data_IF_281632694047
#
_entry.id   IF_281632694047
#
_cell.length_a   1.000
_cell.length_b   1.000
_cell.length_c   1.000
_cell.angle_alpha   90.00
_cell.angle_beta   90.00
_cell.angle_gamma   90.00
#
_symmetry.space_group_name_H-M   'P 1'
#
loop_
_entity.id
_entity.type
_entity.pdbx_description
1 polymer ?
#
# COMPACT_ATOMS: atom_id res chain seq x y z
N UNK A 1 -8.98 -14.64 2.50
CA UNK A 1 -7.61 -14.19 3.38
C UNK A 1 -7.81 -13.49 3.97
N UNK A 2 -6.68 -13.02 5.02
CA UNK A 2 -6.76 -12.30 6.18
C UNK A 2 -5.28 -11.52 5.77
N UNK A 3 -4.90 -10.25 5.80
CA UNK A 3 -3.44 -9.59 5.81
C UNK A 3 -3.51 -9.39 7.00
N UNK A 4 -2.19 -10.15 7.46
CA UNK A 4 -1.40 -9.42 8.79
C UNK A 4 -0.18 -8.36 8.66
N UNK A 5 -1.44 -7.03 8.89
CA UNK A 5 -0.19 -5.65 9.10
C UNK A 5 0.56 -5.49 10.13
N UNK A 6 0.95 -6.41 11.15
CA UNK A 6 2.16 -6.56 12.03
C UNK A 6 3.03 -7.42 11.21
N UNK A 7 2.93 -7.89 10.21
CA UNK A 7 3.65 -9.01 9.34
C UNK A 7 5.26 -7.95 9.39
N UNK A 8 6.53 -7.95 9.83
CA UNK A 8 7.83 -7.72 9.75
C UNK A 8 8.09 -7.53 8.00
N UNK A 9 7.37 -8.19 7.10
CA UNK A 9 7.30 -8.00 5.62
C UNK A 9 7.00 -6.95 5.47
N UNK A 10 5.82 -6.41 5.78
CA UNK A 10 5.70 -4.98 5.10
C UNK A 10 6.26 -4.09 5.90
N UNK A 11 7.33 -4.06 6.47
CA UNK A 11 8.16 -2.90 7.08
C UNK A 11 7.75 -1.92 7.75
N UNK A 12 6.32 -2.03 8.34
CA UNK A 12 5.79 -1.24 9.16
C UNK A 12 5.21 0.12 8.03
N UNK A 13 4.89 -0.36 6.93
CA UNK A 13 4.28 0.89 6.41
C UNK A 13 2.57 0.53 6.38
N UNK A 14 1.95 -0.32 6.95
CA UNK A 14 1.13 -0.20 7.76
C UNK A 14 0.79 1.00 8.69
N UNK A 15 1.95 1.27 9.46
CA UNK A 15 1.66 2.33 10.56
C UNK A 15 2.30 3.08 11.20
N UNK A 16 2.39 3.97 9.38
CA UNK A 16 3.16 5.04 9.28
C UNK A 16 2.13 5.93 8.73
N UNK A 17 2.19 7.30 8.58
CA UNK A 17 1.18 8.44 8.32
C UNK A 17 0.47 8.50 6.85
N UNK A 18 1.00 7.55 5.91
CA UNK A 18 0.75 6.71 4.88
C UNK A 18 -0.09 5.45 4.85
N UNK A 19 -0.03 4.79 5.75
CA UNK A 19 -0.86 3.23 6.52
C UNK A 19 -1.83 2.99 5.76
N UNK A 20 -2.80 3.92 5.66
CA UNK A 20 -4.12 4.11 5.49
C UNK A 20 -4.82 3.63 3.82
N UNK A 21 -3.38 4.88 3.01
CA UNK A 21 -3.17 4.18 1.13
C UNK A 21 -2.46 2.88 1.19
N UNK A 22 -1.74 2.58 2.07
CA UNK A 22 -0.81 1.36 2.16
C UNK A 22 -1.77 0.20 2.36
N UNK A 23 -2.36 0.60 3.47
CA UNK A 23 -3.49 -0.81 3.40
C UNK A 23 -4.53 -0.95 2.41
N UNK A 24 -5.17 -0.28 1.77
CA UNK A 24 -6.02 0.25 0.75
C UNK A 24 -5.54 -0.46 -0.72
N UNK A 25 -4.08 0.07 -0.81
CA UNK A 25 -3.56 -0.24 -2.28
C UNK A 25 -3.04 -1.57 -1.79
N UNK A 26 -2.60 -2.14 -0.62
CA UNK A 26 -2.01 -3.65 -0.92
C UNK A 26 -3.27 -4.83 -0.52
N UNK A 27 -4.51 -3.80 0.10
CA UNK A 27 -5.52 -4.99 0.46
C UNK A 27 -5.86 -5.15 -0.78
N UNK A 28 -6.19 -4.18 -2.31
CA UNK A 28 -6.93 -3.75 -3.12
C UNK A 28 -5.74 -5.25 -4.11
N UNK A 29 -4.65 -5.19 -4.30
CA UNK A 29 -3.45 -5.84 -5.05
C UNK A 29 -3.96 -7.77 -4.45
N UNK A 30 -3.72 -7.65 -3.24
CA UNK A 30 -4.09 -9.20 -2.48
C UNK A 30 -4.82 -9.85 -3.17
N UNK A 31 -6.54 -8.77 -2.99
CA UNK A 31 -7.71 -9.64 -3.30
C UNK A 31 -7.66 -9.48 -5.08
N UNK A 32 -7.28 -8.72 -5.66
CA UNK A 32 -7.56 -8.19 -7.15
C UNK A 32 -7.26 -9.97 -7.89
N UNK A 33 -8.26 -10.13 -8.83
CA UNK A 33 -8.73 -11.01 -9.99
C UNK A 33 -8.26 -10.85 -11.04
N UNK A 34 -7.40 -9.79 -10.87
CA UNK A 34 -6.61 -9.29 -12.46
C UNK A 34 -5.69 -9.67 -13.69
N UNK A 35 -5.94 -9.80 -14.66
CA UNK A 35 -4.58 -10.40 -15.30
C UNK A 35 -4.65 -9.04 -15.75
N UNK A 36 -2.96 -8.10 -15.71
CA UNK A 36 -2.35 -8.87 -14.61
C UNK A 36 -3.08 -8.67 -13.58
N UNK A 37 -2.55 -9.10 -12.71
CA UNK A 37 -2.85 -9.19 -10.97
C UNK A 37 -2.42 -7.61 -10.36
N UNK A 38 -3.54 -7.06 -9.91
CA UNK A 38 -3.72 -5.52 -9.67
C UNK A 38 -3.60 -4.34 -10.53
N UNK A 39 -3.96 -4.47 -11.73
CA UNK A 39 -4.23 -3.96 -12.98
C UNK A 39 -5.36 -2.87 -12.14
N UNK A 40 -6.39 -3.19 -11.89
CA UNK A 40 -7.80 -2.90 -11.44
C UNK A 40 -7.27 -1.61 -9.98
N UNK A 41 -6.38 -1.51 -9.27
CA UNK A 41 -5.45 -1.50 -8.08
C UNK A 41 -4.92 0.23 -8.09
N UNK A 42 -4.64 0.25 -9.69
CA UNK A 42 -3.50 1.90 -9.78
C UNK A 42 -4.09 2.99 -9.38
N UNK A 43 -4.88 2.82 -9.41
CA UNK A 43 -5.76 4.94 -8.73
C UNK A 43 -5.09 4.41 -7.43
N UNK A 44 -5.51 3.41 -6.41
CA UNK A 44 -5.26 3.36 -4.77
C UNK A 44 -3.64 3.39 -4.85
N UNK A 45 -2.53 2.78 -5.59
CA UNK A 45 -1.31 2.83 -5.45
C UNK A 45 -0.93 4.17 -6.32
N UNK A 46 -1.35 4.53 -7.08
CA UNK A 46 -0.84 6.57 -7.08
C UNK A 46 -1.46 7.07 -6.15
N UNK A 47 -2.51 7.09 -5.23
CA UNK A 47 -2.74 7.76 -4.01
C UNK A 47 -2.09 7.87 -3.08
N UNK A 48 -1.28 6.27 -2.80
CA UNK A 48 -0.10 5.93 -1.88
C UNK A 48 0.99 6.52 -2.28
N UNK A 49 1.31 6.45 -3.54
CA UNK A 49 2.32 7.48 -3.87
C UNK A 49 2.39 8.72 -3.60
N UNK A 50 1.64 9.52 -3.92
CA UNK A 50 1.11 10.76 -3.34
C UNK A 50 0.88 11.26 -2.51
N UNK A 51 0.89 9.96 -1.39
CA UNK A 51 0.64 10.68 0.24
C UNK A 51 2.51 10.51 0.61
N UNK A 52 3.31 9.02 -0.06
CA UNK A 52 4.26 9.21 0.24
C UNK A 52 5.30 10.51 -0.13
N UNK A 53 4.75 11.03 -1.29
CA UNK A 53 5.46 12.09 -1.72
C UNK A 53 5.31 14.10 -0.39
N UNK A 54 4.29 14.13 0.17
CA UNK A 54 4.46 14.20 1.28
C UNK A 54 5.18 14.31 2.27
N UNK A 55 5.30 13.04 2.77
CA UNK A 55 6.41 13.19 3.63
C UNK A 55 7.80 11.92 3.36
N UNK A 56 8.56 12.96 2.31
CA UNK A 56 9.75 12.34 1.81
C UNK A 56 10.73 12.35 3.06
N UNK A 57 11.25 12.64 4.22
CA UNK A 57 12.02 12.42 5.42
C UNK A 57 11.19 10.92 5.73
N UNK A 58 10.32 10.31 5.60
CA UNK A 58 9.89 8.76 6.20
C UNK A 58 9.77 7.98 5.05
N UNK A 59 9.78 8.34 3.61
CA UNK A 59 9.52 7.51 2.67
C UNK A 59 9.68 7.68 1.51
N UNK A 60 11.68 8.22 1.69
CA UNK A 60 12.51 8.66 0.23
C UNK A 60 13.88 7.70 0.37
N UNK A 61 13.77 6.53 1.17
CA UNK A 61 14.80 5.60 1.36
C UNK A 61 14.09 4.64 0.52
#
# INVERSE_FOLDING_TARGET
>A
GEINWDCPCLGGMANGPCGEEFKEAFSCFIYSEADPKGFDCIEKFKNMQTCFRKYPDIYSE
#
